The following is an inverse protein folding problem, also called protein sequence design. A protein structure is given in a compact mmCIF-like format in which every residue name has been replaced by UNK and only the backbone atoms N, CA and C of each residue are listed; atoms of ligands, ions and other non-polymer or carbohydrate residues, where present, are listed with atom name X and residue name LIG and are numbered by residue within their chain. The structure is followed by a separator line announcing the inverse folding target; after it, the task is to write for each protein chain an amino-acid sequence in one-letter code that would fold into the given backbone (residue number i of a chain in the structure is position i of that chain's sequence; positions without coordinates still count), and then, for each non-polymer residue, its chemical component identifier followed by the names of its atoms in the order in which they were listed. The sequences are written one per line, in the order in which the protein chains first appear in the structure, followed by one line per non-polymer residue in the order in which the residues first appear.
data_IF_198612264669
#
_entry.id   IF_198612264669
#
_cell.length_a   1.000
_cell.length_b   1.000
_cell.length_c   1.000
_cell.angle_alpha   90.00
_cell.angle_beta   90.00
_cell.angle_gamma   90.00
#
_symmetry.space_group_name_H-M   'P 1'
#
loop_
_entity.id
_entity.type
_entity.pdbx_description
1 polymer ?
#
# COMPACT_ATOMS: atom_id res chain seq x y z
N UNK A 1 -13.03 -7.73 12.46
CA UNK A 1 -14.24 -7.57 12.04
C UNK A 1 -14.85 -8.03 11.39
N UNK A 2 -15.81 -8.59 10.56
CA UNK A 2 -16.55 -8.85 9.48
C UNK A 2 -16.52 -8.18 9.00
N UNK A 3 -15.97 -7.14 7.47
CA UNK A 3 -16.80 -6.13 7.13
C UNK A 3 -18.07 -6.53 6.35
N UNK A 4 -19.08 -6.68 6.81
CA UNK A 4 -20.47 -6.95 6.01
C UNK A 4 -20.57 -5.32 4.95
N UNK A 5 -20.50 -5.61 3.92
CA UNK A 5 -21.15 -4.25 2.75
C UNK A 5 -22.94 -4.09 2.86
N UNK A 6 -23.31 -3.10 2.82
CA UNK A 6 -25.00 -3.27 2.99
C UNK A 6 -25.10 -2.52 1.59
N UNK A 7 -24.11 -1.62 1.03
CA UNK A 7 -24.75 -0.86 0.01
C UNK A 7 -23.33 -1.42 -1.33
N UNK A 8 -23.30 -1.03 -2.38
CA UNK A 8 -22.22 -1.03 -3.34
C UNK A 8 -21.32 0.09 -3.04
N UNK A 9 -22.02 1.35 -2.86
CA UNK A 9 -20.82 2.23 -2.73
C UNK A 9 -19.80 2.45 -1.46
N UNK A 10 -20.75 1.51 -0.23
CA UNK A 10 -19.51 1.34 0.82
C UNK A 10 -18.16 -0.18 0.55
N UNK A 11 -18.58 -0.90 -0.82
CA UNK A 11 -17.71 -1.60 -1.07
C UNK A 11 -16.62 -0.99 -1.84
N UNK A 12 -17.01 -0.30 -2.81
CA UNK A 12 -16.06 0.41 -3.51
C UNK A 12 -15.39 1.63 -2.86
N UNK A 13 -15.65 2.11 -1.91
CA UNK A 13 -15.12 3.27 -0.78
C UNK A 13 -14.08 2.38 -0.02
N UNK A 14 -14.39 1.36 0.67
CA UNK A 14 -13.66 0.53 1.03
C UNK A 14 -12.37 0.13 0.05
N UNK A 15 -12.91 -0.59 -0.91
CA UNK A 15 -11.48 -1.00 -1.96
C UNK A 15 -11.07 0.08 -2.28
N UNK A 16 -11.14 1.62 -2.77
CA UNK A 16 -10.79 2.56 -3.70
C UNK A 16 -9.96 3.09 -2.11
N UNK A 17 -9.89 3.24 -0.96
CA UNK A 17 -9.39 3.08 0.36
C UNK A 17 -8.61 2.15 0.61
N UNK A 18 -8.49 1.01 0.67
CA UNK A 18 -7.47 0.27 0.45
C UNK A 18 -6.33 0.43 -0.84
N UNK A 19 -6.84 0.83 -2.21
CA UNK A 19 -5.62 1.18 -3.29
C UNK A 19 -4.69 2.23 -2.64
N UNK A 20 -5.61 3.12 -2.21
CA UNK A 20 -4.77 4.49 -1.41
C UNK A 20 -3.73 3.98 -0.39
N UNK A 21 -4.05 3.61 0.10
CA UNK A 21 -3.12 2.73 1.49
C UNK A 21 -1.67 1.53 0.88
N UNK A 22 -1.96 0.74 -0.17
CA UNK A 22 -1.46 0.76 -0.87
C UNK A 22 -0.01 1.10 -1.92
N UNK A 23 -0.84 2.20 -2.45
CA UNK A 23 -0.12 3.40 -3.06
C UNK A 23 0.72 4.00 -1.83
N UNK A 24 0.11 4.23 -1.14
CA UNK A 24 1.33 4.94 -0.11
C UNK A 24 2.57 3.81 0.29
N UNK A 25 1.88 2.67 0.88
CA UNK A 25 2.61 1.31 1.38
C UNK A 25 4.05 1.12 0.54
N UNK A 26 3.89 1.08 -1.27
CA UNK A 26 4.43 0.75 -2.16
C UNK A 26 6.07 1.62 -2.41
N UNK A 27 5.44 3.29 -2.17
CA UNK A 27 6.33 3.95 -1.83
C UNK A 27 7.35 3.74 -1.04
N UNK A 28 7.22 3.65 0.08
CA UNK A 28 7.71 3.99 1.09
C UNK A 28 8.68 2.40 1.10
N UNK A 29 8.11 1.01 0.16
CA UNK A 29 8.69 -0.19 0.06
C UNK A 29 9.72 0.23 -0.96
N UNK A 30 9.39 0.94 -2.17
CA UNK A 30 10.68 1.43 -3.15
C UNK A 30 11.55 2.20 -2.37
N UNK A 31 11.40 3.11 -1.69
CA UNK A 31 12.40 3.91 -1.19
C UNK A 31 13.50 3.06 0.03
N UNK A 32 12.63 1.62 0.51
CA UNK A 32 13.66 1.10 1.58
C UNK A 32 14.12 0.40 0.52
N UNK A 33 13.64 -0.52 -0.77
CA UNK A 33 14.24 -1.56 -1.47
C UNK A 33 15.11 -0.19 -2.50
N UNK A 34 15.00 0.89 -2.89
CA UNK A 34 16.39 1.64 -3.58
C UNK A 34 17.57 1.91 -2.61
N UNK A 35 17.23 2.09 -0.92
CA UNK A 35 18.47 2.36 -0.13
C UNK A 35 19.10 0.60 0.20
N UNK A 36 17.93 -0.16 0.28
CA UNK A 36 18.89 -1.88 0.21
C UNK A 36 19.96 -2.07 -0.98
N UNK A 37 19.44 -1.79 -2.25
CA UNK A 37 20.58 -1.70 -3.27
C UNK A 37 21.61 -1.21 -3.27
N UNK A 38 21.44 0.58 -2.85
CA UNK A 38 22.75 1.47 -3.10
C UNK A 38 23.73 0.75 -1.79
N UNK A 39 22.94 0.31 -0.56
CA UNK A 39 23.97 0.08 1.22
C UNK A 39 24.90 -0.92 0.47
N UNK A 40 24.42 -1.62 -0.71
CA UNK A 40 25.49 -2.87 -1.13
C UNK A 40 26.91 -2.51 -1.97
N UNK A 41 26.74 -1.08 -2.29
CA UNK A 41 27.56 -0.08 -3.56
C UNK A 41 29.23 0.39 -2.80
N UNK A 42 28.80 -0.04 -0.91
CA UNK A 42 29.94 0.78 -0.32
C UNK A 42 30.85 -0.58 0.54
N UNK A 43 30.89 -1.67 -0.08
CA UNK A 43 31.82 -2.74 0.65
C UNK A 43 32.14 -3.20 -0.39
#
# INVERSE_FOLDING_TARGET
MEHAFYTLQDFMLYTKGWAYILMGASLVVFVAYWKFLFSRDKD
#
